data_IF_159695712270
#
_entry.id   IF_159695712270
#
_cell.length_a   1.000
_cell.length_b   1.000
_cell.length_c   1.000
_cell.angle_alpha   90.00
_cell.angle_beta   90.00
_cell.angle_gamma   90.00
#
_symmetry.space_group_name_H-M   'P 1'
#
loop_
_entity.id
_entity.type
_entity.pdbx_description
1 polymer ?
#
# COMPACT_ATOMS: atom_id res chain seq x y z
N UNK A 1 1.18 -1.35 -15.61
CA UNK A 1 2.08 -0.81 -15.25
C UNK A 1 3.68 -1.25 -15.07
N UNK A 2 4.69 -0.67 -15.72
CA UNK A 2 6.39 -1.42 -15.41
C UNK A 2 6.61 -0.96 -13.93
N UNK A 3 7.49 -1.98 -13.37
CA UNK A 3 7.79 -1.63 -12.17
C UNK A 3 8.08 -0.09 -11.78
N UNK A 4 8.78 0.41 -12.55
CA UNK A 4 9.71 1.47 -12.77
C UNK A 4 8.57 2.91 -12.05
N UNK A 5 7.64 2.54 -13.22
CA UNK A 5 6.71 3.50 -13.00
C UNK A 5 5.61 3.58 -11.74
N UNK A 6 5.56 2.07 -10.77
CA UNK A 6 5.23 1.66 -9.56
C UNK A 6 6.24 1.90 -8.48
N UNK A 7 7.33 2.21 -8.91
CA UNK A 7 7.91 2.72 -7.88
C UNK A 7 9.16 3.29 -7.63
N UNK A 8 8.52 4.73 -9.05
CA UNK A 8 8.80 6.06 -9.04
C UNK A 8 8.31 7.10 -8.10
N UNK A 9 7.07 6.87 -7.52
CA UNK A 9 6.76 6.90 -6.06
C UNK A 9 6.91 7.20 -4.52
N UNK A 10 7.50 8.50 -4.29
CA UNK A 10 8.09 7.81 -2.96
C UNK A 10 6.74 7.70 -1.83
N UNK A 11 5.89 8.13 -2.54
CA UNK A 11 4.06 8.20 -1.53
C UNK A 11 3.93 6.67 -1.44
N UNK A 12 3.98 6.37 -2.61
CA UNK A 12 3.27 4.90 -3.00
C UNK A 12 4.08 3.89 -1.72
N UNK A 13 5.89 4.01 -1.82
CA UNK A 13 6.69 3.44 -1.34
C UNK A 13 5.86 3.22 0.37
N UNK A 14 5.93 4.86 0.74
CA UNK A 14 5.32 4.96 2.19
C UNK A 14 4.31 3.98 2.64
N UNK A 15 3.15 4.24 1.41
CA UNK A 15 2.06 3.60 1.68
C UNK A 15 2.82 2.51 1.88
N UNK A 16 3.33 1.02 1.29
CA UNK A 16 3.60 -0.23 1.14
C UNK A 16 3.73 -0.75 2.79
N UNK A 17 4.87 0.68 2.99
CA UNK A 17 5.95 0.36 4.48
C UNK A 17 4.86 0.46 5.48
N UNK A 18 3.87 1.18 5.35
CA UNK A 18 2.99 1.28 6.59
C UNK A 18 2.24 -0.19 6.53
N UNK A 19 1.62 -0.23 5.35
CA UNK A 19 0.65 -1.47 5.38
C UNK A 19 1.60 -2.66 5.81
N UNK A 20 2.64 -2.65 5.54
CA UNK A 20 3.61 -3.85 5.95
C UNK A 20 3.49 -3.67 7.18
N UNK A 21 3.96 -3.17 7.83
CA UNK A 21 4.35 -3.02 9.71
C UNK A 21 2.91 -3.20 10.36
N UNK A 22 1.46 -2.76 9.88
CA UNK A 22 0.45 -2.76 10.31
C UNK A 22 0.12 -3.54 10.39
N UNK A 23 0.10 -4.12 8.89
CA UNK A 23 -0.91 -5.21 8.70
C UNK A 23 -2.16 -4.79 7.40
N UNK A 24 -3.07 -3.56 8.24
CA UNK A 24 -4.39 -3.37 7.77
C UNK A 24 -4.28 -2.58 7.85
N UNK A 25 -5.13 -1.04 6.91
CA UNK A 25 -5.52 0.02 7.26
C UNK A 25 -6.41 0.64 6.38
N UNK A 26 -7.18 1.38 7.10
CA UNK A 26 -8.20 2.01 6.02
C UNK A 26 -7.47 3.37 5.54
N UNK A 27 -8.15 4.04 4.63
CA UNK A 27 -8.50 5.19 3.55
C UNK A 27 -7.31 5.97 4.23
N UNK A 28 -8.54 6.56 5.51
CA UNK A 28 -8.26 7.76 6.11
C UNK A 28 -6.96 7.26 7.05
N UNK A 29 -7.19 6.63 7.79
CA UNK A 29 -5.89 6.43 8.51
C UNK A 29 -4.46 6.30 7.56
N UNK A 30 -4.33 6.09 6.61
CA UNK A 30 -3.13 5.80 5.90
C UNK A 30 -3.00 7.30 5.47
N UNK A 31 -4.23 8.25 5.02
CA UNK A 31 -4.08 9.43 4.48
C UNK A 31 -3.28 10.47 5.81
N UNK A 32 -3.93 10.14 7.11
CA UNK A 32 -3.07 11.04 8.21
C UNK A 32 -1.85 11.05 8.07
N UNK A 33 -1.88 9.38 8.44
CA UNK A 33 -0.36 8.88 9.40
C UNK A 33 0.44 9.33 7.63
N UNK A 34 0.44 9.88 6.44
CA UNK A 34 0.96 10.19 5.35
C UNK A 34 1.47 11.24 4.96
N UNK A 35 0.09 11.71 5.80
CA UNK A 35 0.44 13.50 5.37
C UNK A 35 -0.23 13.95 4.13
N UNK A 36 -1.25 13.23 3.29
CA UNK A 36 -1.22 14.06 1.90
C UNK A 36 -3.12 13.73 1.68
N UNK A 37 -3.83 14.06 1.01
CA UNK A 37 -5.04 14.06 1.17
C UNK A 37 -5.87 12.68 0.75
N UNK A 38 -6.96 12.69 1.08
CA UNK A 38 -7.78 11.43 0.92
C UNK A 38 -7.67 11.61 -0.36
N UNK A 39 -8.30 12.53 -1.65
CA UNK A 39 -8.17 11.62 -2.97
C UNK A 39 -6.78 11.33 -3.36
N UNK A 40 -5.61 12.04 -2.84
CA UNK A 40 -4.46 11.33 -3.07
C UNK A 40 -4.19 10.21 -2.49
N UNK A 41 -4.41 9.65 -1.55
CA UNK A 41 -4.46 8.38 -0.98
C UNK A 41 -5.04 7.70 -1.72
N UNK A 42 -6.45 7.86 -2.36
CA UNK A 42 -7.18 6.78 -3.19
C UNK A 42 -6.64 6.70 -3.96
N UNK A 43 -6.02 7.61 -5.07
CA UNK A 43 -5.32 7.31 -6.12
C UNK A 43 -4.32 6.03 -5.82
N UNK A 44 -3.33 6.42 -5.22
CA UNK A 44 -2.19 5.73 -5.12
C UNK A 44 -2.80 4.28 -4.70
N UNK A 45 -3.73 4.00 -3.59
CA UNK A 45 -4.32 2.70 -3.64
C UNK A 45 -5.05 2.09 -4.60
N UNK A 46 -5.44 2.71 -5.32
CA UNK A 46 -6.19 2.44 -6.52
C UNK A 46 -4.65 1.74 -7.42
N UNK A 47 -3.94 2.06 -7.69
CA UNK A 47 -3.09 1.91 -8.37
C UNK A 47 -2.46 0.99 -8.13
N UNK A 48 -1.50 0.48 -6.77
CA UNK A 48 -1.39 -0.62 -6.05
C UNK A 48 -2.52 -1.86 -5.69
N UNK A 49 -3.60 -1.52 -5.80
CA UNK A 49 -4.79 -2.45 -5.84
C UNK A 49 -4.80 -3.16 -7.45
N UNK A 50 -4.77 -2.34 -8.09
CA UNK A 50 -4.70 -2.65 -10.04
C UNK A 50 -3.56 -3.63 -10.20
N UNK A 51 -2.28 -3.36 -9.92
CA UNK A 51 -1.20 -3.97 -9.82
C UNK A 51 -0.93 -5.40 -9.13
N UNK A 52 -1.98 -5.74 -8.24
CA UNK A 52 -1.98 -7.09 -7.81
C UNK A 52 -0.97 -6.91 -6.62
N UNK A 53 -0.24 -5.58 -6.01
CA UNK A 53 -0.08 -5.85 -4.54
C UNK A 53 -1.13 -5.37 -3.70
N UNK A 54 -1.89 -5.03 -3.18
CA UNK A 54 -2.69 -4.54 -2.23
C UNK A 54 -4.05 -5.38 -2.74
N UNK A 55 -4.77 -5.68 -1.73
CA UNK A 55 -6.31 -5.99 -2.12
C UNK A 55 -6.93 -5.47 -0.53
N UNK A 56 -8.21 -5.09 -1.38
CA UNK A 56 -9.37 -4.09 -0.31
C UNK A 56 -10.34 -4.81 0.18
N UNK A 57 -10.67 -4.67 1.60
CA UNK A 57 -11.73 -5.46 2.10
C UNK A 57 -12.66 -4.25 2.77
N UNK A 58 -14.03 -4.77 2.20
CA UNK A 58 -15.09 -3.47 2.69
C UNK A 58 -15.93 -4.08 4.21
N UNK A 59 -15.55 -3.66 4.90
CA UNK A 59 -16.88 -3.30 5.93
C UNK A 59 -18.01 -1.92 6.49
N UNK A 60 -19.13 -2.23 5.74
CA UNK A 60 -19.89 -1.14 6.08
C UNK A 60 -19.30 0.06 4.98
N UNK A 61 -19.24 1.11 6.09
CA UNK A 61 -18.52 1.73 5.30
C UNK A 61 -17.11 2.16 4.96
N UNK A 62 -15.85 1.51 5.74
CA UNK A 62 -15.01 1.09 5.83
C UNK A 62 -13.84 0.42 4.46
N UNK A 63 -13.31 0.85 3.85
CA UNK A 63 -12.24 0.31 3.60
C UNK A 63 -11.21 0.69 3.78
N UNK A 64 -10.77 -1.10 4.05
CA UNK A 64 -9.47 -1.81 4.62
C UNK A 64 -8.49 -2.49 3.56
N UNK A 65 -7.21 -2.10 3.34
CA UNK A 65 -6.58 -2.32 2.56
C UNK A 65 -5.19 -3.01 3.43
N UNK A 66 -4.71 -3.93 2.63
CA UNK A 66 -3.78 -5.06 3.25
C UNK A 66 -3.09 -5.69 1.86
N UNK A 67 -1.88 -6.38 1.95
CA UNK A 67 -0.94 -6.88 1.24
C UNK A 67 -1.63 -7.89 0.79
N UNK A 68 -1.77 -8.48 -1.10
CA UNK A 68 -2.39 -9.44 -1.35
C UNK A 68 -2.03 -10.70 -1.02
N UNK A 69 -2.40 -11.63 -1.17
CA UNK A 69 -1.47 -13.04 -1.03
C UNK A 69 -1.47 -13.38 -2.78
N UNK A 70 0.19 -13.16 -2.90
CA UNK A 70 0.53 -13.44 -4.47
C UNK A 70 1.73 -13.23 -4.17
N UNK A 71 2.56 -13.20 -5.73
CA UNK A 71 4.10 -13.24 -5.70
C UNK A 71 4.44 -11.73 -5.32
N UNK A 72 3.73 -10.77 -6.22
CA UNK A 72 3.87 -9.51 -5.89
C UNK A 72 4.38 -8.85 -5.04
N UNK A 73 3.05 -9.13 -4.31
CA UNK A 73 3.02 -8.71 -2.65
C UNK A 73 3.91 -9.54 -2.00
N UNK A 74 4.51 -10.52 -2.21
CA UNK A 74 5.10 -11.21 -1.28
C UNK A 74 6.99 -10.45 -1.79
N UNK A 75 6.86 -10.18 -2.76
CA UNK A 75 8.22 -9.97 -3.09
C UNK A 75 8.89 -8.23 -2.64
N UNK A 76 7.39 -7.50 -2.87
CA UNK A 76 7.95 -6.98 -2.06
C UNK A 76 7.91 -6.28 -0.56
N UNK A 77 7.04 -7.58 0.11
CA UNK A 77 6.95 -7.44 1.49
C UNK A 77 8.23 -8.51 2.01
N UNK A 78 8.83 -8.88 1.10
CA UNK A 78 10.33 -9.41 1.18
C UNK A 78 11.68 -8.58 1.03
N UNK A 79 11.14 -7.57 -0.03
CA UNK A 79 12.35 -6.65 -0.03
C UNK A 79 12.28 -5.30 1.07
N UNK A 80 11.09 -4.99 1.47
CA UNK A 80 11.42 -4.14 2.63
C UNK A 80 11.63 -4.67 4.24
N UNK A 81 11.26 -6.21 3.93
CA UNK A 81 11.78 -6.92 5.44
C UNK A 81 13.45 -6.38 5.50
N UNK A 82 14.26 -7.17 4.60
CA UNK A 82 15.24 -6.99 4.31
C UNK A 82 16.13 -5.62 4.18
N UNK A 83 15.44 -5.11 3.44
CA UNK A 83 15.85 -4.22 3.68
C UNK A 83 15.95 -2.37 5.20
N UNK A 84 14.73 -2.72 5.48
CA UNK A 84 14.82 -1.91 6.30
C UNK A 84 14.88 -2.19 7.91
N UNK A 85 15.55 -3.58 7.84
CA UNK A 85 15.95 -4.49 8.68
C UNK A 85 17.06 -3.48 9.61
N UNK A 86 16.82 -3.22 10.74
CA UNK A 86 17.38 -2.71 11.91
C UNK A 86 19.08 -3.07 11.69
#
# INVERSE_FOLDING_TARGET
MPIEDVFSSKTRMKILKLIYTLGSLNVSDIARRIRINYVTTMHHLKILEAEGILTKHVYGRIQMYRFKDGPKAKAIADLIEIWEEP
#
